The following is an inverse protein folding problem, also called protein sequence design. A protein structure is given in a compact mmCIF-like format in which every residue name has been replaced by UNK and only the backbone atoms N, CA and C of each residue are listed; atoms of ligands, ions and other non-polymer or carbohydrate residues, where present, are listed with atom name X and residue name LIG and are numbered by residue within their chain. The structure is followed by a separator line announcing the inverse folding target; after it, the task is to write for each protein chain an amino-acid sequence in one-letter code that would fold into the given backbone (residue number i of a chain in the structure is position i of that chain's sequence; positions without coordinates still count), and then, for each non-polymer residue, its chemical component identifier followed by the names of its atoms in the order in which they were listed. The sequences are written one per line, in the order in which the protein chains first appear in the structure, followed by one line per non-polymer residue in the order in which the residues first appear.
data_IF_070318616975
#
_entry.id   IF_070318616975
#
_cell.length_a   1.000
_cell.length_b   1.000
_cell.length_c   1.000
_cell.angle_alpha   90.00
_cell.angle_beta   90.00
_cell.angle_gamma   90.00
#
_symmetry.space_group_name_H-M   'P 1'
#
loop_
_entity.id
_entity.type
_entity.pdbx_description
1 polymer ?
#
# COMPACT_ATOMS: atom_id res chain seq x y z
N UNK A 1 -11.56 -2.06 -22.73
CA UNK A 1 -10.16 -2.39 -21.48
C UNK A 1 -8.92 -2.13 -22.25
N UNK A 2 -8.27 -1.86 -21.69
CA UNK A 2 -6.74 -1.30 -21.94
C UNK A 2 -5.50 -2.58 -21.68
N UNK A 3 -6.01 -3.55 -20.92
CA UNK A 3 -5.21 -4.47 -19.82
C UNK A 3 -4.09 -4.87 -21.05
N UNK A 4 -4.18 -5.27 -22.14
CA UNK A 4 -3.13 -6.03 -23.07
C UNK A 4 -2.30 -5.00 -24.19
N UNK A 5 -2.79 -3.82 -24.19
CA UNK A 5 -1.93 -2.43 -24.93
C UNK A 5 -0.74 -2.81 -24.99
N UNK A 6 0.16 -2.33 -25.42
CA UNK A 6 1.13 -2.40 -25.76
C UNK A 6 2.49 -1.62 -24.08
N UNK A 7 1.67 -0.70 -24.02
CA UNK A 7 1.87 0.41 -22.49
C UNK A 7 1.64 -0.37 -20.90
N UNK A 8 0.39 -1.49 -21.40
CA UNK A 8 0.18 -2.41 -19.93
C UNK A 8 1.30 -3.67 -19.84
N UNK A 9 1.78 -4.19 -21.13
CA UNK A 9 2.81 -5.38 -21.78
C UNK A 9 4.03 -5.00 -20.89
N UNK A 10 4.77 -3.27 -21.47
CA UNK A 10 5.91 -2.95 -21.34
C UNK A 10 6.30 -2.81 -19.34
N UNK A 11 4.68 -2.36 -19.42
CA UNK A 11 4.81 -2.09 -17.46
C UNK A 11 4.80 -3.48 -16.85
N UNK A 12 3.75 -4.62 -17.46
CA UNK A 12 4.46 -5.97 -16.47
C UNK A 12 5.92 -6.56 -16.93
N UNK A 13 6.84 -6.03 -18.10
CA UNK A 13 7.76 -6.67 -18.27
C UNK A 13 8.75 -5.61 -17.29
N UNK A 14 8.76 -4.45 -16.70
CA UNK A 14 9.33 -3.69 -16.00
C UNK A 14 9.32 -4.37 -14.81
N UNK A 15 8.01 -4.36 -14.17
CA UNK A 15 7.94 -4.88 -12.94
C UNK A 15 8.17 -5.92 -12.56
N UNK A 16 8.08 -7.60 -13.50
CA UNK A 16 8.65 -8.33 -13.87
C UNK A 16 10.16 -8.58 -13.35
N UNK A 17 10.86 -7.89 -14.22
CA UNK A 17 12.52 -7.36 -14.12
C UNK A 17 12.59 -6.85 -12.67
N UNK A 18 12.03 -5.81 -12.02
CA UNK A 18 12.62 -5.67 -10.79
C UNK A 18 11.84 -6.07 -9.72
N UNK A 19 11.21 -7.40 -9.87
CA UNK A 19 10.76 -8.29 -9.30
C UNK A 19 11.90 -9.40 -8.94
N UNK A 20 12.89 -9.52 -9.98
CA UNK A 20 14.22 -10.65 -9.63
C UNK A 20 14.87 -9.94 -8.42
N UNK A 21 15.25 -8.25 -7.96
CA UNK A 21 15.39 -7.70 -7.23
C UNK A 21 15.16 -8.20 -5.76
N UNK A 22 13.93 -8.22 -5.43
CA UNK A 22 13.20 -8.48 -4.39
C UNK A 22 13.44 -9.22 -3.46
N UNK A 23 13.16 -9.12 -2.09
CA UNK A 23 13.15 -10.01 -1.15
C UNK A 23 12.91 -11.25 -1.54
N UNK A 24 13.60 -12.53 -0.91
CA UNK A 24 12.87 -13.71 -0.94
C UNK A 24 11.58 -13.95 -0.34
N UNK A 25 11.16 -14.56 -0.89
CA UNK A 25 9.12 -15.06 -0.73
C UNK A 25 8.68 -13.81 -1.02
N UNK A 26 8.84 -12.66 -1.51
CA UNK A 26 7.98 -11.91 -2.32
C UNK A 26 6.77 -12.46 -2.93
N UNK A 27 6.67 -13.71 -4.08
CA UNK A 27 6.03 -14.43 -4.89
C UNK A 27 4.57 -14.24 -4.33
N UNK A 28 4.48 -14.50 -2.82
CA UNK A 28 3.43 -15.52 -1.92
C UNK A 28 2.94 -13.80 -1.15
N UNK A 29 3.92 -12.58 -1.05
CA UNK A 29 3.83 -11.54 -0.06
C UNK A 29 2.38 -11.07 -0.04
N UNK A 30 1.98 -10.97 0.98
CA UNK A 30 0.73 -9.87 1.23
C UNK A 30 1.03 -8.21 1.65
N UNK A 31 0.77 -7.29 1.97
CA UNK A 31 0.70 -6.11 2.36
C UNK A 31 1.74 -6.28 3.67
N UNK A 32 0.94 -7.16 4.34
CA UNK A 32 1.69 -7.49 5.65
C UNK A 32 3.17 -7.68 5.85
N UNK A 33 3.83 -8.80 4.92
CA UNK A 33 4.51 -9.35 4.62
C UNK A 33 5.58 -8.14 4.08
N UNK A 34 5.44 -7.33 2.83
CA UNK A 34 5.95 -6.61 2.29
C UNK A 34 6.00 -5.55 3.30
N UNK A 35 5.31 -4.63 4.14
CA UNK A 35 5.74 -3.66 5.21
C UNK A 35 6.21 -3.94 6.59
N UNK A 36 6.26 -5.16 6.87
CA UNK A 36 7.10 -5.96 7.70
C UNK A 36 8.48 -6.19 7.63
N UNK A 37 8.86 -6.31 5.90
CA UNK A 37 10.27 -6.86 5.52
C UNK A 37 10.95 -5.06 5.70
N UNK A 38 10.55 -4.55 5.16
CA UNK A 38 10.43 -2.79 4.99
C UNK A 38 10.78 -2.18 6.57
N UNK A 39 10.04 -2.64 7.91
CA UNK A 39 9.91 -1.92 8.89
C UNK A 39 11.10 -2.73 9.99
N UNK A 40 11.95 -3.78 9.35
CA UNK A 40 12.64 -4.63 9.91
C UNK A 40 14.22 -4.01 8.97
N UNK A 41 14.12 -3.41 8.01
CA UNK A 41 15.41 -2.73 7.49
C UNK A 41 16.22 -4.02 6.43
N UNK A 42 14.79 -5.15 5.88
CA UNK A 42 15.56 -5.88 5.06
C UNK A 42 15.28 -5.43 3.28
N UNK A 43 14.12 -4.13 3.57
CA UNK A 43 13.73 -3.79 2.20
C UNK A 43 14.18 -1.97 2.38
N UNK A 44 15.27 -1.93 0.91
CA UNK A 44 15.56 -0.92 0.88
C UNK A 44 14.53 0.37 0.16
N UNK A 45 13.74 0.07 -0.32
CA UNK A 45 12.70 0.56 -1.27
C UNK A 45 11.87 -0.04 -1.41
N UNK A 46 10.37 0.79 -0.63
CA UNK A 46 9.40 0.05 -0.98
C UNK A 46 7.92 1.64 -1.81
N UNK A 47 7.33 0.79 -2.47
CA UNK A 47 6.10 1.38 -3.18
C UNK A 47 4.74 1.14 -2.42
N UNK A 48 4.25 1.96 -1.31
CA UNK A 48 3.18 1.54 -0.80
C UNK A 48 2.25 2.40 -0.11
N UNK A 49 1.17 2.13 0.22
CA UNK A 49 0.31 3.05 0.97
C UNK A 49 0.62 3.71 1.98
N UNK A 50 0.32 5.37 2.22
CA UNK A 50 0.52 6.31 3.15
C UNK A 50 0.12 5.86 4.49
N UNK A 51 -0.39 4.77 5.12
CA UNK A 51 -0.48 4.23 6.44
C UNK A 51 0.70 3.34 6.83
N UNK A 52 1.61 3.27 6.34
CA UNK A 52 2.91 2.86 6.46
C UNK A 52 3.72 3.72 7.15
N UNK A 53 3.26 4.95 7.05
CA UNK A 53 4.37 6.21 6.89
C UNK A 53 3.94 6.36 8.70
N UNK A 54 2.88 5.78 8.53
CA UNK A 54 2.35 6.39 10.56
C UNK A 54 3.23 5.09 11.08
N UNK A 55 3.61 3.92 10.63
CA UNK A 55 4.10 2.77 11.52
C UNK A 55 5.46 3.24 11.16
N UNK A 56 6.22 3.28 10.37
CA UNK A 56 7.59 3.92 9.58
C UNK A 56 8.10 4.46 10.88
N UNK A 57 7.72 5.56 11.53
CA UNK A 57 7.88 6.66 12.32
C UNK A 57 7.62 5.57 13.83
N UNK A 58 6.91 5.30 14.33
CA UNK A 58 6.61 4.15 15.68
C UNK A 58 8.16 3.27 15.92
N UNK A 59 8.27 3.72 17.25
CA UNK A 59 9.18 2.63 17.36
C UNK A 59 8.72 1.08 17.86
N UNK A 60 7.23 0.91 17.87
CA UNK A 60 6.76 -0.24 18.65
C UNK A 60 6.46 -1.24 17.58
N UNK A 61 6.62 -0.41 16.07
CA UNK A 61 6.25 -1.06 14.78
C UNK A 61 7.27 -0.77 14.14
N UNK A 62 8.38 -0.23 14.04
CA UNK A 62 9.81 0.16 13.14
C UNK A 62 11.09 -0.22 13.75
N UNK A 63 11.78 -1.04 13.31
CA UNK A 63 13.45 -0.95 13.60
C UNK A 63 14.13 0.22 12.79
N UNK A 64 13.42 0.93 11.83
CA UNK A 64 14.47 1.78 10.73
C UNK A 64 13.62 3.43 11.16
N UNK A 65 13.29 3.34 12.74
CA UNK A 65 12.73 4.68 12.91
C UNK A 65 14.34 6.01 12.59
N UNK A 66 14.00 6.35 11.98
CA UNK A 66 14.61 8.09 11.93
C UNK A 66 15.81 7.89 10.43
N UNK A 67 15.31 6.46 9.93
CA UNK A 67 16.27 6.21 8.60
C UNK A 67 15.26 6.51 7.17
N UNK A 68 13.83 6.24 7.34
CA UNK A 68 13.38 6.45 6.07
C UNK A 68 13.06 7.76 5.64
N UNK A 69 12.88 8.01 4.37
CA UNK A 69 12.88 8.71 3.40
C UNK A 69 11.47 8.77 2.52
N UNK A 70 10.53 9.69 2.14
CA UNK A 70 9.08 9.82 1.87
C UNK A 70 9.54 10.68 0.22
N UNK A 71 8.75 9.90 -0.81
CA UNK A 71 8.48 10.38 -1.42
C UNK A 71 7.51 9.65 -2.49
N UNK A 72 7.33 10.44 -3.81
CA UNK A 72 6.78 10.28 -4.64
C UNK A 72 7.07 9.22 -5.18
N UNK A 73 6.16 8.28 -6.19
CA UNK A 73 6.48 7.17 -6.67
C UNK A 73 7.18 7.64 -8.45
N UNK A 74 8.24 6.85 -8.57
CA UNK A 74 9.06 7.40 -9.95
C UNK A 74 8.00 7.70 -11.05
N UNK A 75 8.47 8.73 -11.70
CA UNK A 75 7.96 9.31 -12.92
C UNK A 75 8.01 8.36 -13.85
N UNK A 76 7.08 8.34 -15.10
CA UNK A 76 5.98 8.80 -15.03
C UNK A 76 5.13 8.31 -14.74
N UNK A 77 4.12 8.81 -13.91
CA UNK A 77 2.58 8.42 -13.40
C UNK A 77 1.60 8.87 -14.39
N UNK A 78 0.96 7.98 -14.78
CA UNK A 78 0.39 7.83 -15.96
C UNK A 78 -1.46 8.22 -15.62
N UNK A 79 -1.87 8.67 -14.60
CA UNK A 79 -3.18 8.44 -13.68
C UNK A 79 -2.93 9.76 -12.60
N UNK A 80 -4.12 10.41 -12.39
CA UNK A 80 -4.31 11.73 -11.54
C UNK A 80 -4.80 11.02 -9.93
N UNK A 81 -3.41 10.04 -9.40
CA UNK A 81 -3.70 9.32 -8.32
C UNK A 81 -3.29 8.31 -7.70
N UNK A 82 -3.12 7.81 -6.73
CA UNK A 82 -3.90 6.76 -6.04
C UNK A 82 -4.74 7.14 -4.44
N UNK A 83 -5.54 6.17 -4.56
CA UNK A 83 -6.37 6.20 -3.37
C UNK A 83 -6.94 5.27 -2.95
N UNK A 84 -6.94 5.27 -1.74
CA UNK A 84 -7.79 3.71 -0.71
C UNK A 84 -8.57 4.46 0.49
N UNK A 85 -9.26 3.61 1.06
CA UNK A 85 -9.77 4.00 1.98
C UNK A 85 -11.11 3.03 2.61
N UNK A 86 -11.02 2.70 3.49
CA UNK A 86 -11.99 2.13 4.47
C UNK A 86 -13.15 2.61 4.72
N UNK A 87 -14.31 2.07 4.06
CA UNK A 87 -15.96 2.47 4.68
C UNK A 87 -16.90 1.72 5.23
N UNK A 88 -17.96 2.41 6.07
CA UNK A 88 -18.91 1.74 6.80
C UNK A 88 -19.64 1.19 5.56
N UNK A 89 -20.23 -0.02 5.58
CA UNK A 89 -20.93 -1.07 4.50
C UNK A 89 -22.78 -0.47 5.18
N UNK A 90 -23.31 0.41 3.88
CA UNK A 90 -24.75 0.44 4.47
C UNK A 90 -25.38 -1.23 4.34
N UNK A 91 -25.23 -1.94 3.99
CA UNK A 91 -25.28 -3.61 4.19
C UNK A 91 -25.82 -3.98 5.70
N UNK A 92 -25.26 -3.73 6.54
CA UNK A 92 -24.69 -4.08 7.44
C UNK A 92 -25.81 -3.01 8.80
N UNK A 93 -25.87 -1.94 7.68
CA UNK A 93 -26.38 -0.70 8.74
C UNK A 93 -27.81 -0.55 8.00
N UNK A 94 -28.28 -1.05 7.72
CA UNK A 94 -29.84 -0.71 7.25
C UNK A 94 -30.54 0.25 7.57
N UNK A 95 -30.57 0.62 8.82
CA UNK A 95 -31.26 2.08 9.16
C UNK A 95 -30.49 2.93 9.50
N UNK A 96 -31.37 4.03 9.76
CA UNK A 96 -30.83 5.20 10.09
C UNK A 96 -30.40 5.51 11.24
N UNK A 97 -30.75 4.38 12.72
CA UNK A 97 -30.21 3.76 14.05
C UNK A 97 -29.07 3.40 13.59
N UNK A 98 -28.59 2.55 12.43
CA UNK A 98 -27.65 1.29 12.24
C UNK A 98 -26.79 2.62 11.73
N UNK A 99 -26.87 3.33 10.85
CA UNK A 99 -25.98 4.31 10.40
C UNK A 99 -25.30 5.70 11.38
N UNK A 100 -26.50 5.89 12.05
CA UNK A 100 -25.70 6.77 13.20
C UNK A 100 -24.95 6.51 14.43
N UNK A 101 -25.31 4.67 14.45
CA UNK A 101 -24.50 3.82 15.39
C UNK A 101 -22.70 3.80 14.84
N UNK A 102 -23.07 3.31 14.00
CA UNK A 102 -21.64 3.05 13.42
C UNK A 102 -21.00 4.50 13.05
N UNK A 103 -21.27 5.35 12.84
CA UNK A 103 -21.17 6.88 12.45
C UNK A 103 -20.22 7.25 13.84
N UNK A 104 -20.80 6.95 14.99
CA UNK A 104 -20.76 6.79 16.26
C UNK A 104 -18.84 6.37 17.02
N UNK A 105 -18.76 5.17 16.11
CA UNK A 105 -17.55 4.65 16.03
C UNK A 105 -16.61 4.93 15.31
N UNK A 106 -16.96 5.97 14.26
CA UNK A 106 -15.37 6.51 13.50
C UNK A 106 -15.57 7.67 13.92
N UNK A 107 -16.22 8.43 14.23
CA UNK A 107 -15.76 10.10 14.80
C UNK A 107 -14.74 9.91 16.11
#
# INVERSE_FOLDING_TARGET
PAFNSDAAVKATETYLKLFKDSAPGTQTGSWDESTGAFLSGQVAILVESTPLSGMAVDPKTSQVVGEVGFLPPPSPLPGGGYGHGLAIGTKANADDAGKKCAGLFIA
#
